data_IF_873721611005
#
_entry.id   IF_873721611005
#
_cell.length_a   1.000
_cell.length_b   1.000
_cell.length_c   1.000
_cell.angle_alpha   90.00
_cell.angle_beta   90.00
_cell.angle_gamma   90.00
#
_symmetry.space_group_name_H-M   'P 1'
#
loop_
_entity.id
_entity.type
_entity.pdbx_description
1 polymer ?
#
# COMPACT_ATOMS: atom_id res chain seq x y z
N UNK A 1 57.84 8.47 -22.19
CA UNK A 1 57.24 9.68 -22.46
C UNK A 1 55.42 9.49 -22.10
N UNK A 2 55.34 10.08 -20.91
CA UNK A 2 53.62 9.86 -20.76
C UNK A 2 52.94 11.18 -21.45
N UNK A 3 51.87 11.44 -21.70
CA UNK A 3 51.09 12.16 -21.64
C UNK A 3 49.33 11.57 -21.00
N UNK A 4 49.32 12.71 -20.20
CA UNK A 4 47.71 12.57 -19.34
C UNK A 4 46.63 13.42 -20.55
N UNK A 5 45.29 13.26 -20.23
CA UNK A 5 44.33 14.29 -20.93
C UNK A 5 42.92 13.47 -20.15
N UNK A 6 42.52 13.99 -18.81
CA UNK A 6 42.17 14.96 -18.19
C UNK A 6 40.83 15.76 -18.40
N UNK A 7 39.73 15.75 -18.32
CA UNK A 7 39.21 16.70 -17.66
C UNK A 7 37.77 17.09 -18.55
N UNK A 8 36.61 16.46 -18.45
CA UNK A 8 35.40 17.70 -18.63
C UNK A 8 34.03 16.96 -17.86
N UNK A 9 33.53 16.98 -17.06
CA UNK A 9 32.44 17.60 -16.29
C UNK A 9 31.38 17.39 -16.83
N UNK A 10 30.26 17.30 -16.77
CA UNK A 10 29.64 17.54 -15.32
C UNK A 10 28.02 17.30 -15.38
N UNK A 11 27.24 16.69 -14.29
CA UNK A 11 26.13 17.15 -13.74
C UNK A 11 25.25 15.49 -13.40
N UNK A 12 24.73 15.29 -12.23
CA UNK A 12 23.68 15.37 -11.61
C UNK A 12 23.74 13.94 -11.98
N UNK A 13 23.30 12.72 -10.94
CA UNK A 13 21.75 12.38 -9.87
C UNK A 13 22.67 11.42 -8.52
N UNK A 14 22.30 11.87 -7.43
CA UNK A 14 22.40 11.25 -6.22
C UNK A 14 21.21 11.17 -5.70
N UNK A 15 20.36 9.61 -5.35
CA UNK A 15 19.54 9.33 -4.93
C UNK A 15 20.06 8.42 -3.71
N UNK A 16 19.57 9.21 -2.83
CA UNK A 16 19.32 8.72 -1.59
C UNK A 16 18.41 7.66 -0.94
N UNK A 17 18.87 6.73 -0.05
CA UNK A 17 17.75 6.89 1.04
C UNK A 17 18.72 6.55 2.36
N UNK A 18 17.62 6.48 3.28
CA UNK A 18 16.34 6.87 3.74
C UNK A 18 16.15 7.61 4.94
N UNK A 19 14.91 8.28 4.83
CA UNK A 19 14.64 9.27 5.98
C UNK A 19 13.43 8.90 6.18
N UNK A 20 13.13 8.08 7.96
CA UNK A 20 12.42 7.87 8.69
C UNK A 20 12.31 8.71 10.08
N UNK A 21 10.90 9.39 9.47
CA UNK A 21 10.08 10.40 10.67
C UNK A 21 9.10 9.79 10.74
N UNK A 22 8.98 9.95 12.13
CA UNK A 22 7.67 9.64 12.39
C UNK A 22 7.61 10.62 13.35
N UNK A 23 6.75 11.53 12.75
CA UNK A 23 6.14 12.68 13.60
C UNK A 23 5.37 12.50 14.31
N UNK A 24 4.73 12.42 15.70
CA UNK A 24 4.90 12.60 16.46
C UNK A 24 3.11 13.77 16.42
N UNK A 25 2.20 13.52 17.08
CA UNK A 25 1.67 14.50 17.91
C UNK A 25 -0.06 13.96 18.88
N UNK A 26 0.62 13.18 19.88
CA UNK A 26 -0.41 12.96 21.10
C UNK A 26 -0.86 13.46 21.57
N UNK A 27 -1.70 14.20 21.52
CA UNK A 27 -2.85 15.80 22.48
C UNK A 27 -3.25 15.25 23.24
N UNK A 28 -2.97 14.70 24.43
CA UNK A 28 -3.95 14.71 25.77
C UNK A 28 -4.32 15.98 25.40
N UNK A 29 -5.67 16.11 26.19
CA UNK A 29 -6.60 17.51 26.90
C UNK A 29 -7.51 17.22 26.81
N UNK A 30 -7.59 17.32 28.47
CA UNK A 30 -8.53 17.90 29.19
C UNK A 30 -10.24 16.92 29.25
N UNK A 31 -10.21 16.10 30.82
CA UNK A 31 -11.32 16.23 31.16
C UNK A 31 -11.81 16.76 32.41
N UNK A 32 -12.72 18.10 32.29
CA UNK A 32 -12.92 18.45 33.58
C UNK A 32 -14.82 19.18 33.09
N UNK A 33 -15.57 18.55 34.36
CA UNK A 33 -16.96 19.01 34.67
C UNK A 33 -17.25 19.88 33.79
N UNK A 34 -18.75 19.43 34.02
CA UNK A 34 -20.12 20.23 34.46
C UNK A 34 -21.56 19.24 34.47
N UNK A 35 -21.74 18.27 36.26
CA UNK A 35 -22.63 19.23 36.72
C UNK A 35 -24.19 18.95 36.13
N UNK A 36 -24.55 18.34 36.73
CA UNK A 36 -26.45 17.98 37.02
C UNK A 36 -27.57 18.87 35.96
N UNK A 37 -28.18 17.89 36.66
CA UNK A 37 -30.22 18.96 36.35
C UNK A 37 -30.79 17.28 36.33
N UNK A 38 -31.89 17.37 37.17
CA UNK A 38 -32.34 16.14 37.82
C UNK A 38 -33.54 15.47 36.88
N UNK A 39 -33.95 14.31 38.02
CA UNK A 39 -34.84 12.91 37.90
C UNK A 39 -36.29 13.20 37.85
N UNK A 40 -37.00 14.46 37.22
CA UNK A 40 -38.54 14.65 38.28
C UNK A 40 -39.28 15.17 36.72
N UNK A 41 -38.93 14.91 35.38
CA UNK A 41 -39.93 14.79 34.43
C UNK A 41 -40.71 14.13 33.59
N UNK A 42 -42.16 13.74 34.61
CA UNK A 42 -43.01 13.08 33.97
C UNK A 42 -44.40 13.49 34.56
N UNK A 43 -44.91 14.05 33.60
CA UNK A 43 -46.51 14.09 34.35
C UNK A 43 -47.03 13.01 33.45
N UNK A 44 -47.74 11.97 34.15
CA UNK A 44 -48.81 11.36 34.05
C UNK A 44 -50.34 11.34 34.83
N UNK A 45 -50.97 11.03 34.32
CA UNK A 45 -52.81 11.55 34.51
C UNK A 45 -53.46 9.94 34.66
N UNK A 46 -54.20 10.27 36.01
CA UNK A 46 -55.38 10.05 36.29
C UNK A 46 -55.76 9.78 37.67
N UNK A 47 -57.08 10.36 37.75
CA UNK A 47 -58.57 9.87 38.59
C UNK A 47 -58.27 10.98 40.01
N UNK A 48 -59.20 11.87 39.45
CA UNK A 48 -60.21 12.45 40.74
C UNK A 48 -61.30 11.43 41.12
N UNK A 49 -62.21 11.62 42.80
CA UNK A 49 -62.09 12.45 43.11
C UNK A 49 -63.06 11.88 44.58
N UNK A 50 -62.79 12.95 45.85
CA UNK A 50 -64.15 12.36 46.77
C UNK A 50 -63.92 13.40 48.10
N UNK A 51 -64.59 14.47 48.21
CA UNK A 51 -65.44 14.91 49.29
C UNK A 51 -64.71 16.05 50.09
N UNK A 52 -65.18 16.89 50.85
CA UNK A 52 -65.56 17.61 51.88
C UNK A 52 -64.17 18.94 51.70
N UNK A 53 -64.14 20.26 51.93
CA UNK A 53 -65.25 20.75 52.66
C UNK A 53 -65.51 21.93 52.63
N UNK A 54 -66.59 22.86 52.16
CA UNK A 54 -66.84 24.39 52.04
C UNK A 54 -68.11 24.63 52.23
N UNK A 55 -68.57 25.03 53.94
CA UNK A 55 -69.44 25.70 54.37
C UNK A 55 -68.45 26.51 54.92
N UNK A 56 -69.66 28.05 55.05
CA UNK A 56 -69.58 29.13 56.14
C UNK A 56 -68.41 30.30 55.76
N UNK A 57 -68.72 30.91 55.19
CA UNK A 57 -68.86 32.57 54.90
C UNK A 57 -69.83 33.24 54.42
N UNK A 58 -70.91 33.51 54.37
CA UNK A 58 -71.46 34.73 55.18
C UNK A 58 -72.83 34.10 56.19
N UNK A 59 -72.44 34.40 57.31
CA UNK A 59 -73.57 35.16 58.42
C UNK A 59 -73.28 36.10 58.49
N UNK A 60 -74.18 37.13 58.67
CA UNK A 60 -74.21 38.05 59.36
C UNK A 60 -73.80 39.26 58.59
N UNK A 61 -74.52 40.42 58.22
CA UNK A 61 -76.36 40.83 58.57
C UNK A 61 -77.01 42.16 57.72
N UNK A 62 -78.31 41.36 58.54
CA UNK A 62 -79.33 41.68 57.67
C UNK A 62 -81.24 41.34 58.52
N UNK A 63 -80.87 41.63 59.89
CA UNK A 63 -82.07 41.38 60.89
C UNK A 63 -83.57 42.57 60.16
N UNK A 64 -84.40 41.73 60.35
CA UNK A 64 -86.01 42.08 60.82
C UNK A 64 -86.66 42.80 60.18
N UNK A 65 -87.76 41.84 59.96
CA UNK A 65 -89.42 42.43 59.98
C UNK A 65 -90.07 41.22 60.00
N UNK A 66 -90.61 41.17 60.80
CA UNK A 66 -91.64 39.96 61.21
C UNK A 66 -92.82 40.63 61.18
N UNK A 67 -93.89 40.30 60.75
CA UNK A 67 -95.49 40.19 60.79
C UNK A 67 -96.46 40.85 59.63
N UNK A 68 -97.61 40.53 59.20
CA UNK A 68 -98.08 39.69 59.15
C UNK A 68 -98.90 39.37 58.21
N UNK A 69 -99.50 38.43 57.68
CA UNK A 69 -100.16 37.42 57.19
C UNK A 69 -101.60 38.12 56.57
N UNK A 70 -102.41 38.14 55.23
CA UNK A 70 -103.67 37.89 54.73
C UNK A 70 -103.86 36.92 53.94
N UNK A 71 -104.26 35.55 54.04
CA UNK A 71 -105.52 35.32 54.54
C UNK A 71 -105.96 33.91 54.54
N UNK A 72 -106.89 33.38 55.41
CA UNK A 72 -107.93 32.56 55.13
C UNK A 72 -108.78 32.81 56.76
N UNK A 73 -110.16 33.15 56.49
CA UNK A 73 -111.10 32.92 56.68
C UNK A 73 -111.52 32.48 58.29
N UNK A 74 -112.19 33.02 59.02
CA UNK A 74 -113.29 32.79 59.69
C UNK A 74 -113.91 33.71 60.58
N UNK A 75 -115.27 33.78 60.20
CA UNK A 75 -116.09 35.12 60.50
C UNK A 75 -116.49 35.18 62.36
N UNK A 76 -115.92 36.80 62.14
CA UNK A 76 -116.50 37.53 63.47
C UNK A 76 -117.80 37.38 63.64
N UNK A 77 -118.35 37.53 65.10
CA UNK A 77 -119.20 38.36 65.61
C UNK A 77 -120.41 38.13 65.88
N UNK A 78 -121.11 37.27 66.71
CA UNK A 78 -122.24 37.94 67.32
C UNK A 78 -122.34 39.61 67.69
N UNK A 79 -123.34 39.91 67.91
CA UNK A 79 -123.57 41.42 68.20
C UNK A 79 -124.81 41.25 69.04
N UNK A 80 -124.86 41.72 70.37
CA UNK A 80 -125.91 42.05 71.03
C UNK A 80 -126.81 43.05 71.02
N UNK A 81 -127.96 42.72 71.10
CA UNK A 81 -129.28 43.96 71.04
C UNK A 81 -128.76 45.21 71.28
N UNK A 82 -129.32 46.18 71.23
CA UNK A 82 -129.29 47.43 71.42
C UNK A 82 -130.24 47.89 72.36
N UNK A 83 -129.97 48.73 73.32
CA UNK A 83 -131.04 49.38 74.10
C UNK A 83 -131.00 51.26 74.40
N UNK A 84 -132.24 51.61 73.85
CA UNK A 84 -132.93 52.54 74.24
C UNK A 84 -132.35 53.64 73.94
N UNK A 85 -132.53 55.14 73.00
CA UNK A 85 -132.53 56.68 73.08
C UNK A 85 -133.55 56.93 72.31
N UNK A 86 -133.96 57.61 72.33
CA UNK A 86 -134.53 58.77 71.56
C UNK A 86 -134.79 60.16 72.35
N UNK A 87 -134.52 61.68 71.81
CA UNK A 87 -133.90 62.05 70.49
C UNK A 87 -132.64 62.77 70.40
N UNK A 88 -132.25 63.31 69.84
CA UNK A 88 -131.50 64.48 69.39
C UNK A 88 -130.36 64.53 69.90
N UNK A 89 -129.35 64.07 68.64
CA UNK A 89 -128.26 65.74 67.82
C UNK A 89 -128.00 65.86 68.51
N UNK A 90 -126.22 66.29 68.52
CA UNK A 90 -125.46 67.13 67.94
C UNK A 90 -124.95 67.96 69.41
N UNK A 91 -123.70 67.49 69.09
CA UNK A 91 -122.40 68.84 69.22
C UNK A 91 -121.28 68.24 69.77
N UNK A 92 -120.85 67.59 69.22
CA UNK A 92 -119.49 66.96 69.48
C UNK A 92 -118.45 68.10 69.57
N UNK A 93 -117.62 67.87 70.89
CA UNK A 93 -116.79 68.46 71.00
C UNK A 93 -115.27 67.80 71.49
N UNK A 94 -114.37 68.60 70.07
CA UNK A 94 -112.83 68.52 69.76
C UNK A 94 -112.07 68.59 70.79
N UNK A 95 -110.88 66.90 70.77
CA UNK A 95 -109.69 66.86 71.24
C UNK A 95 -108.64 66.97 70.93
N UNK A 96 -107.49 67.38 70.72
CA UNK A 96 -106.18 67.79 70.05
C UNK A 96 -105.42 66.53 70.31
N UNK A 97 -105.94 65.44 69.98
CA UNK A 97 -104.93 64.23 69.61
C UNK A 97 -104.39 64.69 68.42
N UNK A 98 -103.04 64.81 68.21
CA UNK A 98 -101.95 64.65 66.98
C UNK A 98 -102.01 62.88 66.73
N UNK A 99 -102.72 62.62 65.43
CA UNK A 99 -101.87 61.25 65.35
C UNK A 99 -100.53 60.76 64.66
N UNK A 100 -100.23 59.89 65.42
CA UNK A 100 -99.01 59.45 65.24
C UNK A 100 -98.93 58.70 64.03
N UNK A 101 -98.39 58.83 62.71
CA UNK A 101 -98.07 57.77 61.84
C UNK A 101 -97.07 57.15 61.78
N UNK A 102 -96.45 56.05 61.68
CA UNK A 102 -95.77 55.15 61.60
C UNK A 102 -94.97 54.98 60.40
N UNK A 103 -93.75 56.08 60.14
CA UNK A 103 -92.86 56.06 59.37
C UNK A 103 -91.45 54.98 59.70
N UNK A 104 -91.44 54.11 58.72
CA UNK A 104 -89.99 53.39 58.52
C UNK A 104 -88.79 54.16 58.36
N UNK A 105 -87.49 54.17 59.97
CA UNK A 105 -86.60 55.04 60.11
C UNK A 105 -85.32 54.10 59.12
N UNK A 106 -84.97 54.29 58.13
CA UNK A 106 -83.91 53.61 58.13
C UNK A 106 -82.57 54.60 57.96
N UNK A 107 -81.63 53.88 59.42
CA UNK A 107 -80.61 54.45 59.76
C UNK A 107 -79.23 53.69 58.95
N UNK A 108 -79.14 54.86 58.12
CA UNK A 108 -78.10 54.74 57.05
C UNK A 108 -76.59 55.09 58.00
N UNK A 109 -75.90 54.81 57.85
CA UNK A 109 -74.41 55.02 58.73
C UNK A 109 -73.35 54.99 57.03
N UNK A 110 -72.98 56.32 57.18
CA UNK A 110 -71.86 56.98 55.96
C UNK A 110 -70.29 56.33 56.64
N UNK A 111 -69.43 55.99 55.28
CA UNK A 111 -68.28 55.22 55.83
C UNK A 111 -67.55 56.32 54.44
N UNK A 112 -66.29 56.74 55.31
CA UNK A 112 -65.30 57.77 54.71
C UNK A 112 -64.18 56.54 53.76
N UNK A 113 -64.41 56.24 52.62
CA UNK A 113 -63.01 55.13 52.82
C UNK A 113 -62.28 55.42 50.96
N UNK A 114 -61.42 54.81 50.78
CA UNK A 114 -60.26 55.67 49.51
C UNK A 114 -60.22 54.10 48.54
N UNK A 115 -60.96 54.39 47.46
CA UNK A 115 -61.18 53.30 46.62
C UNK A 115 -59.65 53.06 45.89
N UNK A 116 -59.40 51.81 46.13
CA UNK A 116 -57.79 51.12 45.38
C UNK A 116 -57.85 50.00 44.49
N UNK A 117 -56.89 50.47 43.31
CA UNK A 117 -57.44 49.53 42.44
C UNK A 117 -57.10 47.83 43.06
N UNK A 118 -57.94 46.79 42.34
CA UNK A 118 -58.48 45.60 42.72
C UNK A 118 -56.73 44.83 42.60
N UNK A 119 -56.13 45.34 41.35
CA UNK A 119 -54.90 44.79 41.62
C UNK A 119 -53.63 46.17 40.48
N UNK A 120 -53.00 46.06 40.90
CA UNK A 120 -51.26 47.40 40.44
C UNK A 120 -50.71 46.54 40.06
N UNK A 121 -50.24 46.63 38.25
CA UNK A 121 -48.96 45.77 37.05
C UNK A 121 -48.16 46.59 36.84
N UNK A 122 -46.87 46.87 37.25
CA UNK A 122 -45.78 47.32 36.43
C UNK A 122 -45.62 46.45 35.49
N UNK A 123 -45.70 47.02 33.84
CA UNK A 123 -45.18 46.68 32.90
C UNK A 123 -43.49 46.87 32.52
N UNK A 124 -42.91 45.97 32.80
CA UNK A 124 -41.14 46.44 32.69
C UNK A 124 -41.03 45.21 31.61
N UNK A 125 -40.27 45.46 30.53
CA UNK A 125 -39.58 44.59 29.89
C UNK A 125 -38.45 43.27 30.33
N UNK A 126 -38.99 42.28 29.22
CA UNK A 126 -38.26 41.01 29.84
C UNK A 126 -36.89 41.04 29.13
N UNK A 127 -36.64 41.66 27.88
CA UNK A 127 -35.30 41.35 27.17
C UNK A 127 -34.85 43.38 26.92
N UNK A 128 -33.88 43.71 27.32
CA UNK A 128 -33.01 44.87 26.98
C UNK A 128 -33.52 45.42 25.22
N UNK A 129 -33.89 46.44 25.31
CA UNK A 129 -33.84 46.63 23.67
C UNK A 129 -34.63 48.23 23.80
N UNK A 130 -34.15 48.78 22.31
CA UNK A 130 -34.84 50.05 22.56
C UNK A 130 -36.80 49.81 22.17
N UNK A 131 -37.34 50.73 22.71
CA UNK A 131 -38.84 51.22 22.74
C UNK A 131 -38.64 51.65 21.36
N UNK A 132 -39.21 51.06 20.29
CA UNK A 132 -39.57 51.54 18.94
C UNK A 132 -40.80 52.13 18.52
N UNK A 133 -41.86 51.75 19.32
CA UNK A 133 -43.40 52.11 19.19
C UNK A 133 -43.94 51.86 20.47
N UNK A 134 -44.79 52.98 20.57
CA UNK A 134 -45.92 52.46 22.59
C UNK A 134 -47.15 52.09 21.40
N UNK A 135 -47.90 51.18 21.46
CA UNK A 135 -49.39 50.80 21.24
C UNK A 135 -50.44 51.26 21.72
N UNK A 136 -50.05 51.58 22.64
CA UNK A 136 -51.09 52.11 23.99
C UNK A 136 -51.07 53.16 24.58
N UNK A 137 -52.82 54.21 24.40
CA UNK A 137 -52.43 55.28 24.52
C UNK A 137 -52.82 55.27 26.34
N UNK A 138 -52.24 56.68 26.58
CA UNK A 138 -53.00 56.55 28.06
C UNK A 138 -54.44 56.66 28.60
N UNK A 139 -54.95 56.66 29.44
CA UNK A 139 -56.43 55.99 29.93
C UNK A 139 -57.29 55.41 28.78
N UNK A 140 -56.37 54.34 27.59
CA UNK A 140 -57.38 53.49 27.42
C UNK A 140 -57.09 52.13 28.02
N UNK A 141 -58.50 51.50 28.48
CA UNK A 141 -58.74 49.96 28.47
C UNK A 141 -57.96 48.80 27.84
N UNK A 142 -56.69 48.31 28.14
CA UNK A 142 -55.84 47.12 27.77
C UNK A 142 -56.34 45.81 28.14
N UNK A 143 -56.34 45.21 26.94
CA UNK A 143 -56.64 43.03 27.81
C UNK A 143 -56.04 42.61 27.64
N UNK A 144 -55.65 41.50 28.38
CA UNK A 144 -54.37 40.45 28.41
C UNK A 144 -53.44 40.04 27.08
N UNK A 145 -52.82 40.49 26.95
CA UNK A 145 -52.10 39.98 25.42
C UNK A 145 -52.03 40.61 24.56
N UNK A 146 -52.70 41.72 24.98
CA UNK A 146 -52.47 43.22 23.97
C UNK A 146 -51.64 43.94 23.93
N UNK A 147 -50.38 44.02 22.75
CA UNK A 147 -49.36 44.71 22.56
C UNK A 147 -49.31 45.84 23.37
N UNK A 148 -48.25 46.20 24.46
CA UNK A 148 -48.00 47.61 24.54
C UNK A 148 -47.84 48.43 24.25
N UNK A 149 -46.31 48.03 23.86
CA UNK A 149 -45.30 48.70 23.21
C UNK A 149 -44.22 47.47 22.21
N UNK A 150 -43.72 47.75 21.26
CA UNK A 150 -42.75 46.84 20.31
C UNK A 150 -41.47 47.20 20.94
N UNK A 151 -40.59 46.61 21.03
CA UNK A 151 -39.19 46.52 21.66
C UNK A 151 -38.12 46.10 20.02
N UNK A 152 -36.48 46.55 19.89
CA UNK A 152 -36.13 46.19 18.77
C UNK A 152 -34.84 46.37 19.55
N UNK A 153 -34.23 44.83 19.57
CA UNK A 153 -32.91 44.24 20.26
C UNK A 153 -32.49 43.42 18.94
N UNK A 154 -30.96 44.15 18.52
CA UNK A 154 -30.18 43.98 17.25
C UNK A 154 -29.53 42.22 18.01
N UNK A 155 -29.36 42.16 19.30
CA UNK A 155 -28.83 40.97 19.56
C UNK A 155 -30.09 39.96 19.71
N UNK A 156 -31.32 39.77 19.73
CA UNK A 156 -32.09 38.73 19.98
C UNK A 156 -32.33 38.68 18.20
N UNK A 157 -32.46 39.71 17.26
CA UNK A 157 -32.45 39.18 16.12
C UNK A 157 -31.07 38.74 15.33
N UNK A 158 -30.23 39.21 16.13
CA UNK A 158 -28.65 38.37 15.75
C UNK A 158 -28.56 36.98 15.76
N UNK A 159 -29.04 36.47 17.46
CA UNK A 159 -29.21 35.48 17.74
C UNK A 159 -30.12 34.36 17.24
N UNK A 160 -31.44 34.73 16.71
CA UNK A 160 -32.37 34.22 16.11
C UNK A 160 -31.56 33.97 14.66
N UNK A 161 -31.26 34.93 14.05
CA UNK A 161 -30.46 34.50 12.44
C UNK A 161 -29.49 33.39 12.15
N UNK A 162 -28.59 33.46 14.13
CA UNK A 162 -27.20 32.59 13.93
C UNK A 162 -28.02 31.29 14.62
N UNK A 163 -29.01 31.22 15.17
CA UNK A 163 -29.89 29.74 15.66
C UNK A 163 -30.45 28.98 14.48
N UNK A 164 -31.43 30.06 13.37
CA UNK A 164 -31.87 29.81 12.51
C UNK A 164 -30.75 28.73 11.35
N UNK A 165 -29.68 29.63 11.20
CA UNK A 165 -28.62 28.99 10.56
C UNK A 165 -27.88 27.71 10.63
N UNK A 166 -27.95 27.60 11.98
CA UNK A 166 -27.17 26.31 12.58
C UNK A 166 -28.46 24.87 12.53
N UNK A 167 -29.83 25.53 12.82
CA UNK A 167 -30.84 24.39 12.31
C UNK A 167 -30.65 24.15 11.07
N UNK A 168 -30.84 25.19 10.24
CA UNK A 168 -30.38 24.51 8.71
C UNK A 168 -29.59 23.86 8.30
N UNK A 169 -28.37 24.04 8.90
CA UNK A 169 -27.16 23.13 8.77
C UNK A 169 -27.35 22.02 9.23
N UNK A 170 -27.62 21.60 10.25
CA UNK A 170 -27.65 20.24 11.44
C UNK A 170 -29.10 19.33 10.61
N UNK A 171 -29.97 20.27 9.99
CA UNK A 171 -30.98 19.50 9.07
C UNK A 171 -30.53 18.86 7.79
N UNK A 172 -29.92 19.77 6.74
CA UNK A 172 -29.07 19.61 5.76
C UNK A 172 -28.10 18.21 6.27
N UNK A 173 -27.33 18.49 7.12
CA UNK A 173 -26.55 17.17 8.04
C UNK A 173 -27.08 16.14 7.85
N UNK A 174 -28.41 16.21 8.78
CA UNK A 174 -29.46 14.97 9.19
C UNK A 174 -29.77 14.45 7.63
N UNK A 175 -30.36 15.09 7.18
CA UNK A 175 -30.47 14.56 5.43
C UNK A 175 -29.36 13.91 4.93
N UNK A 176 -28.34 14.33 4.78
CA UNK A 176 -27.10 13.74 4.30
C UNK A 176 -26.94 12.08 4.68
N UNK A 177 -26.70 12.59 6.13
CA UNK A 177 -26.86 11.21 7.01
C UNK A 177 -28.09 9.80 6.73
N UNK A 178 -29.47 10.46 6.93
CA UNK A 178 -30.57 9.83 6.50
C UNK A 178 -30.84 9.01 5.14
N UNK A 179 -29.87 9.75 4.01
CA UNK A 179 -29.81 9.51 2.93
C UNK A 179 -29.00 7.86 2.86
N UNK A 180 -27.63 8.23 3.91
CA UNK A 180 -26.94 6.66 3.66
C UNK A 180 -25.82 7.31 2.37
N UNK A 181 -24.88 5.77 2.51
CA UNK A 181 -24.26 6.18 1.24
C UNK A 181 -24.44 6.55 -0.07
N UNK A 182 -23.81 7.47 -0.71
CA UNK A 182 -24.14 7.59 -1.88
C UNK A 182 -24.06 6.40 -2.93
N UNK A 183 -25.01 6.42 -3.62
CA UNK A 183 -25.29 5.35 -4.93
C UNK A 183 -23.78 4.93 -5.61
N UNK A 184 -22.84 5.68 -5.51
CA UNK A 184 -21.61 5.85 -6.36
C UNK A 184 -20.57 5.13 -5.32
N UNK A 185 -20.66 5.24 -3.97
CA UNK A 185 -19.83 4.66 -3.30
C UNK A 185 -19.84 2.81 -2.54
N UNK A 186 -21.04 3.13 -2.52
CA UNK A 186 -22.18 1.67 -2.92
C UNK A 186 -21.41 0.81 -3.86
N UNK A 187 -21.40 1.10 -4.96
CA UNK A 187 -20.91 0.56 -6.43
C UNK A 187 -19.39 0.16 -6.46
N UNK A 188 -18.54 1.52 -5.82
CA UNK A 188 -17.39 1.24 -5.66
C UNK A 188 -16.88 0.33 -4.96
N UNK A 189 -17.27 0.20 -3.93
CA UNK A 189 -17.21 -0.89 -2.13
C UNK A 189 -17.55 -2.26 -2.97
N UNK A 190 -18.48 -2.04 -3.75
CA UNK A 190 -19.19 -3.91 -4.55
C UNK A 190 -17.87 -4.03 -5.50
N UNK A 191 -17.82 -3.16 -6.41
CA UNK A 191 -16.66 -3.70 -7.11
C UNK A 191 -15.38 -3.79 -6.64
N UNK A 192 -14.84 -3.17 -5.91
CA UNK A 192 -13.94 -3.94 -5.11
C UNK A 192 -13.80 -5.43 -4.43
N UNK A 193 -14.89 -5.40 -3.62
CA UNK A 193 -16.02 -6.82 -3.08
C UNK A 193 -15.97 -7.95 -4.09
N UNK A 194 -16.12 -7.67 -5.52
CA UNK A 194 -16.10 -8.31 -6.52
C UNK A 194 -14.79 -8.74 -6.83
N UNK A 195 -14.20 -7.86 -7.02
CA UNK A 195 -12.53 -7.83 -7.32
C UNK A 195 -11.90 -8.59 -6.75
N UNK A 196 -11.88 -8.61 -5.29
CA UNK A 196 -11.50 -9.33 -4.56
C UNK A 196 -11.60 -10.93 -4.19
N UNK A 197 -12.94 -11.05 -4.60
CA UNK A 197 -13.91 -12.26 -4.82
C UNK A 197 -13.24 -13.03 -5.87
N UNK A 198 -13.23 -12.57 -6.96
CA UNK A 198 -12.80 -13.25 -7.96
C UNK A 198 -11.33 -13.54 -8.01
N UNK A 199 -10.74 -12.46 -7.50
CA UNK A 199 -8.93 -12.94 -6.81
C UNK A 199 -9.23 -13.97 -5.88
N UNK A 200 -9.63 -14.12 -4.89
CA UNK A 200 -9.90 -15.11 -3.86
C UNK A 200 -10.34 -16.58 -4.48
N UNK A 201 -11.16 -16.81 -6.13
CA UNK A 201 -11.46 -17.55 -6.72
C UNK A 201 -10.40 -18.09 -7.16
N UNK A 202 -9.55 -17.21 -8.24
CA UNK A 202 -8.91 -17.22 -9.00
C UNK A 202 -7.45 -18.23 -7.74
N UNK A 203 -7.16 -17.92 -6.72
CA UNK A 203 -6.03 -18.38 -5.89
C UNK A 203 -6.59 -19.36 -5.41
N UNK A 204 -8.04 -19.58 -4.47
CA UNK A 204 -8.65 -20.99 -4.40
C UNK A 204 -8.52 -22.02 -5.67
N UNK A 205 -8.91 -21.66 -6.98
CA UNK A 205 -8.70 -22.64 -7.99
C UNK A 205 -7.30 -23.19 -8.02
N UNK A 206 -6.41 -22.80 -7.74
CA UNK A 206 -5.05 -23.44 -7.50
C UNK A 206 -4.15 -22.64 -9.42
N UNK A 207 -3.10 -23.21 -9.25
CA UNK A 207 -2.30 -23.69 -10.75
C UNK A 207 -3.19 -23.71 -12.06
N UNK A 208 -3.66 -23.16 -12.82
CA UNK A 208 -3.71 -23.17 -14.16
C UNK A 208 -3.36 -24.54 -14.75
N UNK A 209 -4.02 -25.58 -14.99
CA UNK A 209 -4.07 -26.32 -15.96
C UNK A 209 -2.82 -26.37 -16.99
N UNK A 210 -2.68 -24.84 -17.47
CA UNK A 210 -1.56 -24.91 -18.66
C UNK A 210 -0.07 -24.57 -17.87
N UNK A 211 -0.66 -23.95 -16.82
CA UNK A 211 1.02 -23.51 -15.81
C UNK A 211 1.24 -24.68 -15.36
N UNK A 212 0.61 -25.85 -15.15
CA UNK A 212 1.04 -27.19 -14.94
C UNK A 212 2.01 -28.01 -15.75
N UNK A 213 1.13 -27.58 -17.35
CA UNK A 213 1.72 -28.14 -18.39
C UNK A 213 2.94 -27.53 -18.96
N UNK A 214 3.00 -26.57 -18.96
CA UNK A 214 4.05 -25.60 -18.67
C UNK A 214 5.43 -26.06 -17.77
N UNK A 215 5.29 -26.08 -16.61
CA UNK A 215 6.35 -26.76 -15.66
C UNK A 215 6.52 -27.62 -16.44
N UNK A 216 5.66 -28.65 -16.29
CA UNK A 216 6.29 -30.43 -16.33
C UNK A 216 6.69 -30.50 -17.79
N UNK A 217 6.52 -29.47 -19.18
CA UNK A 217 7.19 -29.17 -19.76
C UNK A 217 8.73 -29.02 -19.84
N UNK A 218 9.30 -28.03 -19.03
CA UNK A 218 10.23 -27.45 -18.53
C UNK A 218 11.08 -28.36 -17.75
N UNK A 219 10.23 -29.17 -16.96
CA UNK A 219 10.96 -30.11 -16.23
C UNK A 219 11.73 -31.35 -17.01
N UNK A 220 10.43 -32.16 -18.23
CA UNK A 220 10.97 -32.91 -18.96
C UNK A 220 12.32 -32.34 -20.18
N UNK A 221 12.15 -31.12 -20.28
CA UNK A 221 13.34 -30.28 -20.96
C UNK A 221 14.70 -31.08 -20.52
N UNK A 222 14.16 -30.24 -19.13
CA UNK A 222 15.92 -30.18 -18.11
C UNK A 222 16.12 -31.78 -17.82
N UNK A 223 15.12 -32.30 -17.40
CA UNK A 223 15.58 -34.19 -17.56
C UNK A 223 16.47 -34.69 -18.88
N UNK A 224 15.50 -34.22 -20.09
CA UNK A 224 16.05 -34.60 -21.37
C UNK A 224 17.31 -33.71 -21.58
N UNK A 225 18.12 -32.71 -21.05
CA UNK A 225 19.36 -32.15 -21.14
C UNK A 225 20.45 -32.56 -20.08
N UNK A 226 19.47 -32.87 -18.91
CA UNK A 226 20.74 -33.62 -18.11
C UNK A 226 21.09 -34.91 -18.83
N UNK A 227 20.02 -35.93 -19.19
CA UNK A 227 20.54 -37.08 -19.42
C UNK A 227 21.04 -36.97 -20.86
N UNK A 228 21.72 -35.92 -21.82
CA UNK A 228 22.38 -35.57 -22.78
C UNK A 228 23.54 -35.79 -22.51
N UNK A 229 23.65 -34.59 -21.10
CA UNK A 229 25.01 -34.61 -20.47
C UNK A 229 25.85 -36.17 -19.73
N UNK A 230 24.83 -36.74 -19.50
CA UNK A 230 25.27 -37.81 -18.90
C UNK A 230 25.48 -39.17 -19.82
N UNK A 231 24.95 -39.23 -20.63
CA UNK A 231 24.96 -39.76 -22.12
C UNK A 231 26.98 -39.85 -22.58
N UNK A 232 27.03 -38.51 -22.35
CA UNK A 232 28.59 -38.62 -22.78
C UNK A 232 28.80 -37.99 -24.08
N UNK A 233 30.31 -38.67 -24.48
CA UNK A 233 30.40 -38.36 -26.15
C UNK A 233 30.20 -40.01 -26.14
N UNK A 234 29.98 -39.57 -27.16
CA UNK A 234 29.40 -41.12 -27.91
C UNK A 234 30.79 -41.97 -28.27
N UNK A 235 30.67 -43.98 -28.50
CA UNK A 235 31.53 -44.37 -28.68
C UNK A 235 32.02 -44.56 -30.14
N UNK A 236 31.36 -43.76 -31.25
CA UNK A 236 31.84 -43.66 -32.32
C UNK A 236 32.79 -42.41 -32.54
N UNK A 237 32.86 -41.58 -31.57
CA UNK A 237 33.82 -40.15 -31.29
C UNK A 237 34.87 -40.69 -31.12
N UNK A 238 34.88 -41.20 -29.24
CA UNK A 238 36.30 -42.43 -29.01
C UNK A 238 36.51 -42.55 -29.80
N UNK A 239 35.79 -44.09 -31.16
CA UNK A 239 36.64 -44.52 -31.92
C UNK A 239 37.26 -44.15 -32.47
N UNK A 240 36.59 -42.66 -33.35
CA UNK A 240 37.47 -42.01 -34.35
C UNK A 240 38.58 -41.70 -33.61
N UNK A 241 38.73 -40.74 -32.64
CA UNK A 241 39.75 -40.22 -31.83
C UNK A 241 40.79 -41.23 -31.62
N UNK A 242 40.64 -42.36 -30.98
CA UNK A 242 41.51 -43.62 -31.18
C UNK A 242 42.50 -43.93 -32.59
N UNK A 243 41.48 -44.02 -33.40
CA UNK A 243 41.92 -44.32 -34.59
C UNK A 243 43.16 -43.07 -35.38
N UNK A 244 42.44 -41.54 -35.44
CA UNK A 244 43.59 -40.66 -35.37
C UNK A 244 44.96 -40.89 -34.46
N UNK A 245 44.99 -41.32 -32.83
CA UNK A 245 46.03 -41.77 -32.45
C UNK A 245 46.66 -42.71 -32.93
N UNK A 246 46.03 -43.88 -33.42
CA UNK A 246 46.79 -45.25 -33.73
C UNK A 246 47.38 -44.09 -35.19
N UNK A 247 46.83 -43.91 -36.00
CA UNK A 247 47.68 -42.88 -37.03
C UNK A 247 49.04 -42.26 -36.86
N UNK A 248 48.66 -41.25 -35.76
CA UNK A 248 49.73 -40.33 -35.85
C UNK A 248 50.63 -41.28 -35.02
N UNK A 249 51.20 -42.22 -33.86
CA UNK A 249 51.82 -43.37 -33.17
C UNK A 249 52.24 -44.16 -34.75
N UNK A 250 52.11 -44.55 -35.74
CA UNK A 250 52.28 -45.22 -36.67
C UNK A 250 53.31 -44.39 -37.50
N UNK A 251 52.57 -43.16 -37.65
CA UNK A 251 53.50 -42.04 -38.43
C UNK A 251 54.92 -42.09 -38.14
N UNK A 252 54.72 -42.22 -36.52
CA UNK A 252 55.94 -41.47 -35.18
C UNK A 252 56.70 -42.72 -36.18
N UNK A 253 56.14 -43.86 -35.86
CA UNK A 253 57.20 -45.07 -35.69
C UNK A 253 58.05 -44.79 -36.84
N UNK A 254 57.37 -45.01 -38.04
CA UNK A 254 57.73 -45.21 -38.96
C UNK A 254 59.38 -44.01 -39.21
N UNK A 255 58.93 -43.09 -38.68
CA UNK A 255 60.19 -41.48 -38.69
C UNK A 255 61.44 -42.10 -37.76
N UNK A 256 61.13 -43.30 -36.71
CA UNK A 256 61.98 -43.75 -36.44
C UNK A 256 62.51 -44.75 -36.27
N UNK A 257 62.30 -45.60 -37.51
CA UNK A 257 62.56 -47.12 -37.67
C UNK A 257 62.94 -47.16 -39.30
N UNK A 258 61.90 -46.28 -39.88
CA UNK A 258 62.29 -46.78 -41.57
C UNK A 258 62.80 -45.83 -42.36
N UNK A 259 62.15 -44.73 -43.40
CA UNK A 259 62.87 -44.50 -44.22
C UNK A 259 64.44 -43.37 -43.55
N UNK A 260 64.19 -42.79 -42.93
CA UNK A 260 64.84 -41.58 -42.13
C UNK A 260 66.07 -41.92 -41.83
N UNK A 261 66.07 -43.44 -41.46
CA UNK A 261 67.75 -44.03 -40.98
C UNK A 261 67.99 -44.62 -42.09
N UNK A 262 67.45 -45.17 -43.23
CA UNK A 262 68.24 -45.75 -44.45
C UNK A 262 68.55 -44.24 -45.05
N UNK A 263 68.17 -43.31 -45.53
CA UNK A 263 67.97 -42.01 -45.93
C UNK A 263 69.92 -41.20 -45.73
N UNK A 264 69.79 -41.39 -43.91
CA UNK A 264 71.00 -41.67 -43.36
C UNK A 264 72.44 -42.21 -43.46
N UNK A 265 71.36 -43.72 -44.04
CA UNK A 265 72.64 -44.37 -43.75
C UNK A 265 73.46 -44.61 -44.78
N UNK A 266 72.82 -43.85 -46.29
CA UNK A 266 72.97 -43.95 -47.64
C UNK A 266 73.76 -42.94 -48.10
N UNK A 267 73.74 -41.78 -47.13
CA UNK A 267 74.09 -40.64 -46.82
C UNK A 267 75.75 -40.87 -46.23
N UNK A 268 75.73 -41.45 -45.21
CA UNK A 268 77.18 -41.94 -44.66
C UNK A 268 77.78 -42.65 -44.97
N UNK A 269 77.40 -43.57 -46.14
CA UNK A 269 78.41 -44.67 -47.42
C UNK A 269 78.63 -43.39 -48.41
N UNK A 270 78.13 -42.65 -48.72
CA UNK A 270 78.71 -41.17 -49.72
C UNK A 270 80.30 -40.72 -49.00
N UNK A 271 79.93 -40.75 -47.80
CA UNK A 271 81.07 -40.05 -47.03
C UNK A 271 81.92 -40.78 -46.84
N UNK A 272 82.28 -42.04 -46.66
CA UNK A 272 83.16 -43.14 -46.87
C UNK A 272 83.34 -42.81 -48.49
N UNK A 273 82.50 -43.24 -49.48
CA UNK A 273 83.56 -42.73 -51.02
C UNK A 273 84.75 -41.51 -50.66
N UNK A 274 83.94 -40.38 -51.00
CA UNK A 274 84.36 -39.41 -51.22
C UNK A 274 85.98 -39.39 -49.93
N UNK A 275 85.69 -39.96 -48.47
CA UNK A 275 87.00 -40.28 -47.79
C UNK A 275 87.95 -40.60 -48.41
N UNK A 276 87.81 -41.96 -48.84
CA UNK A 276 88.34 -42.91 -49.65
C UNK A 276 89.23 -41.71 -51.28
N UNK A 277 88.28 -40.97 -51.47
CA UNK A 277 88.63 -40.28 -52.71
C UNK A 277 89.93 -38.95 -52.35
N UNK A 278 89.55 -38.47 -50.87
CA UNK A 278 90.91 -37.62 -50.18
C UNK A 278 91.72 -38.19 -49.71
N UNK A 279 91.90 -39.50 -48.95
CA UNK A 279 92.44 -40.18 -49.03
C UNK A 279 94.02 -40.45 -50.05
N UNK A 280 93.50 -41.16 -51.29
CA UNK A 280 93.94 -41.08 -52.43
C UNK A 280 94.88 -39.61 -52.63
N UNK A 281 93.89 -38.74 -53.13
CA UNK A 281 94.39 -37.56 -53.26
C UNK A 281 95.35 -36.48 -52.37
N UNK A 282 95.23 -37.40 -51.15
CA UNK A 282 96.65 -36.52 -50.35
C UNK A 282 97.78 -37.75 -50.59
N UNK A 283 97.67 -39.07 -51.00
CA UNK A 283 98.53 -39.74 -51.13
C UNK A 283 99.77 -39.16 -52.23
N UNK A 284 98.70 -38.89 -53.40
CA UNK A 284 99.03 -38.07 -54.62
C UNK A 284 99.90 -36.78 -54.10
N UNK A 285 99.85 -36.16 -52.95
CA UNK A 285 100.03 -34.49 -52.76
C UNK A 285 101.34 -34.92 -52.34
N UNK A 286 101.08 -35.90 -50.87
CA UNK A 286 102.65 -36.63 -50.04
C UNK A 286 104.19 -37.14 -51.50
N UNK A 287 103.12 -37.73 -52.26
CA UNK A 287 104.15 -38.07 -53.58
C UNK A 287 104.81 -37.40 -54.20
N UNK A 288 104.26 -36.33 -54.73
CA UNK A 288 104.45 -35.14 -55.45
C UNK A 288 104.98 -33.96 -55.02
N UNK A 289 104.99 -33.79 -53.71
CA UNK A 289 105.79 -32.99 -52.94
C UNK A 289 107.05 -33.51 -52.54
N UNK A 290 107.59 -34.38 -52.65
CA UNK A 290 108.42 -35.43 -52.37
C UNK A 290 109.76 -35.13 -53.86
N UNK A 291 108.49 -35.18 -54.89
CA UNK A 291 109.39 -35.14 -56.00
C UNK A 291 109.64 -33.81 -56.21
N UNK A 292 109.10 -32.82 -55.95
CA UNK A 292 108.85 -31.26 -55.95
C UNK A 292 110.39 -30.82 -55.35
N UNK A 293 110.01 -31.22 -54.17
CA UNK A 293 111.55 -31.11 -53.26
C UNK A 293 112.81 -31.58 -53.91
N UNK A 294 113.11 -32.75 -54.55
CA UNK A 294 113.66 -33.05 -55.31
C UNK A 294 114.26 -32.39 -56.84
N UNK A 295 113.58 -31.69 -57.08
CA UNK A 295 113.85 -31.15 -58.43
C UNK A 295 112.81 -31.02 -59.65
N UNK A 296 112.24 -32.69 -59.26
CA UNK A 296 111.44 -33.50 -60.09
C UNK A 296 110.61 -33.12 -61.17
N UNK A 297 109.41 -32.05 -60.64
CA UNK A 297 108.47 -31.67 -61.00
C UNK A 297 108.19 -30.18 -60.82
N UNK A 298 107.84 -29.11 -61.76
CA UNK A 298 107.43 -27.77 -61.81
C UNK A 298 106.38 -27.68 -60.59
N UNK A 299 106.48 -25.92 -59.49
CA UNK A 299 106.15 -26.15 -58.95
C UNK A 299 104.25 -25.52 -59.09
N UNK A 300 104.17 -25.23 -59.95
CA UNK A 300 102.89 -25.74 -60.86
C UNK A 300 101.87 -26.98 -60.78
N UNK A 301 102.38 -27.70 -61.41
CA UNK A 301 102.22 -28.95 -61.18
C UNK A 301 102.34 -29.88 -60.11
N UNK A 302 102.66 -29.33 -59.10
CA UNK A 302 102.49 -29.51 -57.76
C UNK A 302 101.31 -29.14 -57.23
N UNK A 303 100.98 -27.94 -57.54
CA UNK A 303 99.74 -26.75 -57.11
C UNK A 303 98.63 -26.82 -57.99
N UNK A 304 99.04 -27.50 -59.00
CA UNK A 304 97.39 -28.42 -59.47
C UNK A 304 97.08 -29.74 -58.71
N UNK A 305 97.70 -30.47 -58.09
CA UNK A 305 97.64 -31.74 -57.54
C UNK A 305 96.97 -31.17 -56.16
N UNK A 306 97.86 -30.41 -55.26
CA UNK A 306 97.31 -29.69 -53.95
C UNK A 306 95.64 -29.35 -54.25
N UNK A 307 95.26 -28.46 -55.18
CA UNK A 307 94.26 -28.18 -55.54
C UNK A 307 93.05 -28.81 -55.77
N UNK A 308 93.09 -30.71 -56.29
CA UNK A 308 92.93 -31.54 -56.24
C UNK A 308 92.33 -31.93 -55.03
N UNK A 309 93.38 -32.24 -54.30
CA UNK A 309 93.23 -32.45 -52.86
C UNK A 309 91.77 -31.42 -51.87
N UNK A 310 92.50 -30.69 -51.96
CA UNK A 310 91.42 -28.86 -51.75
C UNK A 310 90.09 -29.67 -51.91
N UNK A 311 89.97 -30.20 -53.56
CA UNK A 311 88.75 -30.24 -54.07
C UNK A 311 87.92 -31.55 -53.47
N UNK A 312 88.90 -32.71 -53.27
CA UNK A 312 88.28 -33.76 -52.60
C UNK A 312 87.69 -33.25 -50.96
N UNK A 313 88.65 -33.01 -50.15
CA UNK A 313 88.46 -32.08 -48.81
C UNK A 313 86.98 -31.55 -48.97
N UNK A 314 86.51 -30.62 -49.61
CA UNK A 314 85.36 -29.83 -49.72
C UNK A 314 84.87 -30.75 -49.91
N UNK A 315 84.54 -31.81 -51.07
CA UNK A 315 83.30 -32.60 -51.32
C UNK A 315 83.15 -33.61 -49.70
N UNK A 316 84.16 -33.76 -49.07
CA UNK A 316 84.38 -34.93 -47.59
C UNK A 316 83.25 -34.02 -46.41
N UNK A 317 83.36 -33.05 -46.65
CA UNK A 317 82.79 -31.63 -45.58
C UNK A 317 81.43 -31.20 -46.20
N UNK A 318 81.23 -31.46 -47.44
CA UNK A 318 79.95 -31.15 -47.74
C UNK A 318 79.23 -32.50 -47.54
N UNK A 319 79.28 -33.75 -47.77
CA UNK A 319 78.96 -35.12 -47.34
C UNK A 319 78.77 -34.86 -45.76
N UNK A 320 79.36 -34.85 -44.97
CA UNK A 320 79.19 -34.58 -43.65
C UNK A 320 78.12 -33.56 -43.08
N UNK A 321 78.28 -32.43 -43.66
CA UNK A 321 76.88 -31.23 -43.73
C UNK A 321 75.39 -32.04 -43.93
N UNK A 322 75.91 -32.16 -45.09
CA UNK A 322 74.40 -32.95 -45.39
C UNK A 322 74.09 -34.34 -44.88
N UNK A 323 74.57 -35.16 -44.07
CA UNK A 323 74.51 -35.91 -43.02
C UNK A 323 74.10 -35.17 -41.66
N UNK A 324 74.48 -34.31 -41.32
CA UNK A 324 74.14 -33.29 -40.36
C UNK A 324 73.16 -32.71 -40.26
N UNK A 325 72.34 -32.50 -41.25
CA UNK A 325 70.85 -32.09 -42.04
C UNK A 325 70.43 -32.70 -41.67
N UNK A 326 70.33 -33.73 -42.41
CA UNK A 326 69.25 -35.24 -42.29
C UNK A 326 69.22 -35.44 -41.01
N UNK A 327 70.21 -35.35 -40.24
CA UNK A 327 69.89 -36.00 -38.65
C UNK A 327 69.04 -34.69 -37.71
N UNK A 328 69.11 -33.96 -38.35
CA UNK A 328 68.73 -32.41 -37.52
C UNK A 328 67.04 -32.64 -38.05
N UNK A 329 66.80 -32.67 -39.63
CA UNK A 329 65.31 -32.80 -40.27
C UNK A 329 65.05 -34.19 -39.56
N UNK A 330 65.45 -35.08 -39.16
CA UNK A 330 65.05 -35.86 -38.29
C UNK A 330 64.67 -36.03 -37.11
N UNK A 331 65.26 -35.57 -36.34
CA UNK A 331 64.97 -35.18 -35.33
C UNK A 331 63.75 -34.23 -35.13
N UNK A 332 63.61 -32.88 -35.80
CA UNK A 332 62.84 -32.10 -36.00
C UNK A 332 61.68 -32.86 -35.99
N UNK A 333 62.00 -33.70 -36.97
CA UNK A 333 60.11 -34.41 -37.31
C UNK A 333 59.58 -35.18 -36.32
N UNK A 334 60.36 -35.84 -35.71
CA UNK A 334 60.51 -36.91 -34.65
C UNK A 334 59.51 -36.01 -33.55
N UNK A 335 60.36 -34.85 -33.27
CA UNK A 335 59.42 -33.98 -32.20
C UNK A 335 58.23 -33.59 -32.60
N UNK A 336 57.87 -33.16 -34.22
CA UNK A 336 56.48 -32.56 -34.43
C UNK A 336 55.86 -33.84 -34.57
N UNK A 337 56.00 -35.43 -34.74
CA UNK A 337 55.36 -36.28 -34.94
C UNK A 337 54.86 -36.46 -33.15
N UNK A 338 55.78 -37.05 -32.10
CA UNK A 338 55.59 -37.11 -30.66
C UNK A 338 54.05 -35.77 -30.44
N UNK A 339 54.82 -34.27 -30.60
CA UNK A 339 53.69 -33.47 -30.53
C UNK A 339 52.46 -33.53 -30.73
N UNK A 340 51.87 -33.94 -32.18
CA UNK A 340 51.02 -34.61 -32.70
C UNK A 340 50.03 -35.44 -32.21
N UNK A 341 51.27 -36.52 -31.49
CA UNK A 341 50.81 -37.70 -30.59
C UNK A 341 50.38 -37.23 -29.68
N UNK A 342 50.64 -36.51 -29.01
CA UNK A 342 50.27 -36.17 -27.58
C UNK A 342 49.36 -35.16 -27.58
N UNK A 343 48.77 -34.41 -28.60
CA UNK A 343 47.79 -33.52 -28.84
C UNK A 343 46.44 -34.47 -29.28
N UNK A 344 46.59 -35.41 -29.61
CA UNK A 344 45.72 -36.69 -30.07
C UNK A 344 45.38 -37.64 -28.84
N UNK A 345 46.41 -37.86 -27.92
CA UNK A 345 45.65 -38.19 -26.66
C UNK A 345 45.51 -37.66 -25.68
N UNK A 346 45.52 -36.27 -26.06
CA UNK A 346 44.77 -34.95 -24.91
C UNK A 346 43.26 -34.98 -25.60
N UNK A 347 43.23 -35.09 -27.00
CA UNK A 347 41.33 -35.14 -27.27
C UNK A 347 40.88 -36.17 -26.81
N UNK A 348 41.22 -37.32 -26.80
CA UNK A 348 41.09 -39.28 -26.19
C UNK A 348 40.90 -38.62 -25.15
N UNK A 349 41.89 -37.93 -24.12
CA UNK A 349 41.55 -38.15 -22.85
C UNK A 349 40.68 -37.15 -22.10
N UNK A 350 40.24 -36.28 -23.09
CA UNK A 350 39.08 -34.70 -23.10
C UNK A 350 37.95 -35.70 -23.11
N UNK A 351 37.40 -36.40 -24.69
CA UNK A 351 36.42 -37.41 -24.83
C UNK A 351 36.13 -38.48 -24.61
N UNK A 352 37.35 -38.98 -23.24
CA UNK A 352 37.03 -40.28 -22.29
C UNK A 352 36.34 -39.80 -20.80
N UNK A 353 37.00 -38.70 -20.20
CA UNK A 353 36.82 -38.06 -19.61
C UNK A 353 35.51 -37.26 -19.77
N UNK A 354 34.50 -37.22 -20.49
CA UNK A 354 33.10 -36.86 -21.17
C UNK A 354 32.98 -35.70 -20.37
N UNK A 355 31.39 -35.08 -20.22
CA UNK A 355 31.47 -33.49 -19.60
C UNK A 355 31.68 -33.32 -18.13
N UNK A 356 32.25 -32.06 -18.00
CA UNK A 356 32.40 -31.72 -16.21
C UNK A 356 31.67 -32.20 -15.40
N UNK A 357 32.10 -32.51 -14.24
CA UNK A 357 31.18 -32.97 -13.19
C UNK A 357 30.15 -31.78 -12.77
N UNK A 358 31.06 -30.88 -12.65
CA UNK A 358 30.27 -29.02 -12.31
C UNK A 358 29.39 -28.83 -13.15
N UNK A 359 29.13 -29.05 -14.67
CA UNK A 359 27.75 -29.20 -15.42
C UNK A 359 26.62 -30.11 -15.34
N UNK A 360 27.25 -31.01 -15.04
CA UNK A 360 26.26 -32.32 -14.89
C UNK A 360 25.34 -32.09 -13.33
N UNK A 361 26.12 -31.32 -11.76
CA UNK A 361 25.49 -30.70 -11.21
C UNK A 361 24.74 -29.61 -11.30
N UNK A 362 25.22 -29.03 -12.45
CA UNK A 362 24.28 -27.77 -12.48
C UNK A 362 23.30 -27.85 -13.19
N UNK A 363 23.26 -29.43 -13.86
CA UNK A 363 21.76 -29.80 -14.79
C UNK A 363 21.02 -30.53 -13.86
N UNK A 364 21.67 -30.75 -12.84
CA UNK A 364 20.89 -31.65 -12.00
C UNK A 364 20.22 -30.41 -10.79
N UNK A 365 20.80 -29.41 -10.62
CA UNK A 365 20.59 -28.65 -9.41
C UNK A 365 18.86 -27.64 -10.15
N UNK A 366 19.43 -27.61 -11.88
CA UNK A 366 18.17 -27.02 -12.76
C UNK A 366 16.94 -28.17 -12.67
N UNK A 367 17.14 -29.77 -12.54
CA UNK A 367 16.03 -30.38 -12.82
C UNK A 367 14.99 -30.40 -11.42
N UNK A 368 15.90 -30.34 -10.38
CA UNK A 368 15.63 -30.28 -8.94
C UNK A 368 14.74 -28.76 -8.68
N UNK A 369 15.06 -27.32 -9.31
CA UNK A 369 14.48 -25.92 -9.23
C UNK A 369 13.25 -26.75 -10.20
N UNK A 370 13.56 -27.33 -11.29
CA UNK A 370 12.08 -27.06 -12.08
C UNK A 370 10.94 -27.68 -11.57
N UNK A 371 11.86 -29.05 -10.95
CA UNK A 371 10.81 -30.26 -9.80
C UNK A 371 10.51 -29.87 -8.96
N UNK A 372 10.13 -29.16 -8.22
CA UNK A 372 10.36 -28.04 -7.25
C UNK A 372 9.26 -27.22 -7.13
N UNK A 373 9.10 -26.54 -8.42
CA UNK A 373 8.35 -25.22 -9.12
C UNK A 373 7.13 -26.19 -9.70
N UNK A 374 6.89 -26.97 -10.12
CA UNK A 374 6.11 -28.29 -10.44
C UNK A 374 5.04 -28.89 -9.26
N UNK A 375 6.10 -29.39 -8.45
CA UNK A 375 5.23 -29.62 -6.98
C UNK A 375 4.76 -28.48 -6.18
N UNK A 376 5.44 -27.07 -6.10
CA UNK A 376 4.50 -25.86 -5.59
C UNK A 376 3.53 -25.72 -6.46
N UNK A 377 3.63 -25.91 -7.64
CA UNK A 377 1.97 -25.44 -8.48
C UNK A 377 1.07 -26.93 -8.09
N UNK A 378 1.19 -28.26 -8.22
CA UNK A 378 0.44 -28.93 -8.01
C UNK A 378 -0.06 -29.24 -6.40
N UNK A 379 0.30 -28.49 -5.17
CA UNK A 379 -0.22 -28.45 -4.21
C UNK A 379 -0.24 -26.94 -3.37
N UNK A 380 -0.35 -25.75 -3.81
CA UNK A 380 -0.91 -24.58 -4.17
C UNK A 380 -2.01 -23.99 -4.79
#
# INVERSE_FOLDING_TARGET
MPNLNSSNSAIKDKTKPPENIQENTTIELYKDQTKTVPEWFQPDKKNFPGVLWATVIITTLGIGFLGGQWWQSQNSETVNKPSTAAPGRRRSTLVKAIPIETTSLQETSEFVGTLEAKRSVRIRPEIDGRVIEILAQEGTFISKGQAIAKLKSDNVEANLRRTKANLRRTQARLAELKTGARPEQIAASRARLNQSQARLAELKTGARPEQIAAARARLNQSQASLAELRAGTRDEEIGQAKAQLQEAEARLTDAKSGSMLEEIAQAKAQIEVQQAELDLASEQVKRNQNLRDEGAIAELTFQEIFKEEKAAQARVEEAKRRVTQLQRNRESTIETLEAAVEQQRQVLRRLENGTRPEEIARAEAEVAEARSNLEELQNG
#
